data_IF_421812510574
#
_entry.id   IF_421812510574
#
_cell.length_a   1.000
_cell.length_b   1.000
_cell.length_c   1.000
_cell.angle_alpha   90.00
_cell.angle_beta   90.00
_cell.angle_gamma   90.00
#
_symmetry.space_group_name_H-M   'P 1'
#
loop_
_entity.id
_entity.type
_entity.pdbx_description
1 polymer ?
#
# COMPACT_ATOMS: atom_id res chain seq x y z
N UNK A 1 -32.09 7.57 -4.04
CA UNK A 1 -30.40 6.77 -4.75
C UNK A 1 -29.71 7.15 -4.09
N UNK A 2 -28.19 5.94 -3.77
CA UNK A 2 -27.49 6.16 -2.76
C UNK A 2 -26.70 7.09 -3.40
N UNK A 3 -26.05 8.42 -2.40
CA UNK A 3 -24.81 9.17 -2.66
C UNK A 3 -23.84 8.30 -2.88
N UNK A 4 -23.07 8.76 -4.27
CA UNK A 4 -21.40 7.84 -4.47
C UNK A 4 -20.88 8.69 -3.38
N UNK A 5 -20.64 8.35 -2.19
CA UNK A 5 -19.16 8.76 -1.53
C UNK A 5 -18.01 8.49 -2.12
N UNK A 6 -16.79 8.96 -2.25
CA UNK A 6 -15.70 8.72 -2.87
C UNK A 6 -15.56 7.52 -1.83
N UNK A 7 -15.91 6.06 -2.09
CA UNK A 7 -15.14 5.19 -1.76
C UNK A 7 -14.09 4.97 -1.34
N UNK A 8 -13.47 5.04 -0.15
CA UNK A 8 -12.44 4.91 0.46
C UNK A 8 -12.47 3.15 0.28
N UNK A 9 -11.38 2.54 -0.10
CA UNK A 9 -11.31 0.80 -0.22
C UNK A 9 -11.84 0.83 1.66
N UNK A 10 -12.58 -0.44 1.13
CA UNK A 10 -12.69 -1.12 2.71
C UNK A 10 -11.50 -1.85 3.39
N UNK A 11 -10.55 -0.98 4.21
CA UNK A 11 -9.76 -1.28 4.71
C UNK A 11 -10.67 -2.20 5.95
N UNK A 12 -9.56 -3.75 6.25
CA UNK A 12 -10.00 -3.83 7.56
C UNK A 12 -9.13 -3.79 9.03
N UNK A 13 -9.64 -3.55 9.98
CA UNK A 13 -9.12 -3.31 11.12
C UNK A 13 -8.71 -4.63 12.06
N UNK A 14 -7.52 -4.41 12.62
CA UNK A 14 -7.12 -5.16 13.40
C UNK A 14 -6.32 -4.59 15.17
N UNK A 15 -7.02 -5.25 16.17
CA UNK A 15 -6.74 -4.74 17.48
C UNK A 15 -5.44 -5.40 18.09
N UNK A 16 -4.19 -4.50 18.04
CA UNK A 16 -2.70 -5.10 17.78
C UNK A 16 -2.89 -4.38 19.91
N UNK A 17 -2.13 -5.16 20.79
CA UNK A 17 -2.21 -4.34 22.11
C UNK A 17 -3.05 -3.36 22.44
N UNK A 18 -4.09 -3.66 22.36
CA UNK A 18 -5.19 -2.42 22.59
C UNK A 18 -5.53 -1.05 21.70
N UNK A 19 -4.78 -1.08 20.64
CA UNK A 19 -5.00 0.09 19.88
C UNK A 19 -5.52 -0.47 18.65
N UNK A 20 -6.15 -0.11 17.94
CA UNK A 20 -6.72 -0.29 16.68
C UNK A 20 -5.95 0.13 15.73
N UNK A 21 -5.90 -1.06 14.48
CA UNK A 21 -5.05 -0.39 13.57
C UNK A 21 -6.10 -0.97 12.04
N UNK A 22 -5.90 -0.04 11.01
CA UNK A 22 -6.37 -0.42 9.72
C UNK A 22 -4.95 -1.14 8.89
N UNK A 23 -5.74 -2.33 8.37
CA UNK A 23 -4.50 -3.06 7.37
C UNK A 23 -5.29 -3.17 6.27
N UNK A 24 -4.44 -3.10 5.13
CA UNK A 24 -4.04 -3.60 3.57
C UNK A 24 -3.69 -4.76 3.29
N UNK A 25 -3.11 -5.17 2.66
CA UNK A 25 -2.31 -6.10 1.78
C UNK A 25 -2.00 -5.88 0.47
N UNK A 26 -0.84 -5.13 0.24
CA UNK A 26 -0.05 -4.81 -1.74
C UNK A 26 0.47 -5.68 -2.17
N UNK A 27 -0.06 -6.18 -2.49
CA UNK A 27 0.92 -7.31 -3.67
C UNK A 27 1.76 -6.77 -4.53
N UNK A 28 2.96 -6.93 -4.43
CA UNK A 28 3.80 -6.57 -5.87
C UNK A 28 3.57 -7.37 -6.96
N UNK A 29 4.28 -6.65 -7.80
CA UNK A 29 4.30 -7.55 -9.30
C UNK A 29 5.20 -8.53 -9.07
N UNK A 30 5.78 -8.85 -8.37
CA UNK A 30 7.07 -9.89 -7.97
C UNK A 30 6.16 -11.05 -7.10
N UNK A 31 4.96 -10.91 -6.71
CA UNK A 31 4.37 -11.48 -6.40
C UNK A 31 4.20 -11.51 -4.26
N UNK A 32 5.46 -10.47 -3.99
CA UNK A 32 5.18 -10.87 -2.82
C UNK A 32 4.78 -10.05 -1.82
N UNK A 33 3.92 -10.07 -0.87
CA UNK A 33 2.76 -9.65 -0.31
C UNK A 33 3.43 -8.51 0.86
N UNK A 34 3.09 -7.51 0.83
CA UNK A 34 3.31 -6.86 2.28
C UNK A 34 2.24 -6.19 3.18
N UNK A 35 2.37 -6.39 4.11
CA UNK A 35 0.62 -6.64 4.88
C UNK A 35 1.57 -4.45 5.95
N UNK A 36 0.52 -4.10 5.46
CA UNK A 36 0.66 -2.52 6.11
C UNK A 36 -0.26 -2.43 7.37
N UNK A 37 0.14 -1.92 8.09
CA UNK A 37 -0.72 -1.54 9.60
C UNK A 37 -0.53 -0.17 9.68
N UNK A 38 -1.48 0.76 10.09
CA UNK A 38 -1.70 1.87 10.13
C UNK A 38 -2.52 2.83 11.25
N UNK A 39 -2.65 3.60 12.20
CA UNK A 39 -3.36 4.19 12.75
C UNK A 39 -5.00 4.39 12.40
N UNK A 40 -4.65 5.41 11.17
CA UNK A 40 -5.96 5.96 10.55
C UNK A 40 -5.89 5.43 8.86
N UNK A 41 -7.16 5.86 8.59
CA UNK A 41 -7.22 5.60 6.67
C UNK A 41 -6.39 6.34 5.90
N UNK A 42 -6.24 7.33 6.15
CA UNK A 42 -5.35 8.23 5.35
C UNK A 42 -3.81 8.05 5.49
N UNK A 43 -3.64 7.63 5.84
CA UNK A 43 -1.83 7.44 6.70
C UNK A 43 -1.95 5.54 5.75
N UNK A 44 -2.59 4.97 5.91
CA UNK A 44 -3.15 3.87 4.96
C UNK A 44 -3.11 4.15 3.72
N UNK A 45 -3.53 4.90 3.37
CA UNK A 45 -4.13 4.97 1.99
C UNK A 45 -2.29 5.49 1.17
N UNK A 46 -1.63 6.56 2.04
CA UNK A 46 -0.88 7.06 1.53
C UNK A 46 0.60 6.14 1.34
N UNK A 47 0.44 5.51 2.19
CA UNK A 47 1.55 4.35 2.23
C UNK A 47 1.40 3.20 1.48
N UNK A 48 0.29 2.98 1.18
CA UNK A 48 0.22 1.82 -0.01
C UNK A 48 0.31 2.77 -1.66
N UNK A 49 0.31 3.84 -1.74
CA UNK A 49 0.49 4.40 -2.93
C UNK A 49 2.41 4.58 -2.73
N UNK A 50 2.87 5.13 -1.55
CA UNK A 50 4.19 4.47 -1.85
C UNK A 50 4.73 3.44 -2.02
N UNK A 51 4.04 2.79 -1.03
CA UNK A 51 4.56 1.02 -1.42
C UNK A 51 4.67 0.39 -2.73
N UNK A 52 3.48 1.05 -3.37
CA UNK A 52 3.00 0.72 -5.13
C UNK A 52 4.05 1.35 -5.65
N UNK A 53 4.75 3.11 -5.79
CA UNK A 53 5.45 3.53 -6.01
C UNK A 53 6.92 2.81 -6.21
N UNK A 54 7.29 2.42 -4.99
CA UNK A 54 8.56 1.93 -4.40
C UNK A 54 8.79 0.06 -5.33
N UNK A 55 7.56 -0.31 -5.62
CA UNK A 55 7.35 -1.61 -6.14
C UNK A 55 7.90 -1.26 -7.54
N UNK A 56 6.99 -0.28 -8.24
CA UNK A 56 7.18 0.61 -9.54
C UNK A 56 8.69 0.89 -9.88
N UNK A 57 9.23 1.94 -8.79
CA UNK A 57 10.68 2.18 -9.21
C UNK A 57 11.73 1.04 -8.81
N UNK A 58 11.46 0.03 -7.98
CA UNK A 58 12.58 -0.72 -7.88
C UNK A 58 12.44 -1.93 -8.97
N UNK A 59 11.13 -1.67 -9.80
CA UNK A 59 10.99 -2.76 -10.84
C UNK A 59 11.60 -1.98 -12.39
N UNK A 60 11.49 -0.53 -12.36
CA UNK A 60 11.98 0.54 -12.94
C UNK A 60 13.90 0.44 -12.75
N UNK A 61 14.02 0.21 -11.87
CA UNK A 61 15.52 0.14 -11.36
C UNK A 61 16.51 -0.72 -12.02
N UNK A 62 15.30 -1.96 -11.60
CA UNK A 62 15.89 -3.70 -12.26
C UNK A 62 15.88 -3.58 -13.87
N UNK A 63 15.06 -2.59 -14.26
CA UNK A 63 14.97 -2.77 -16.42
C UNK A 63 15.69 -2.08 -16.64
N UNK A 64 16.27 -0.72 -16.12
CA UNK A 64 17.24 0.07 -16.48
C UNK A 64 18.63 -0.54 -16.11
N UNK A 65 19.40 -1.10 -17.71
CA UNK A 65 20.87 -1.85 -16.72
C UNK A 65 21.38 0.22 -16.75
N UNK A 66 22.10 0.08 -15.79
CA UNK A 66 23.15 1.42 -15.15
C UNK A 66 24.01 1.25 -16.61
N UNK A 67 23.69 2.72 -16.98
CA UNK A 67 24.28 2.93 -18.45
C UNK A 67 26.00 2.90 -17.81
N UNK A 68 26.78 2.17 -17.91
CA UNK A 68 27.72 2.01 -17.59
C UNK A 68 28.73 2.81 -18.51
N UNK A 69 28.56 3.83 -18.48
CA UNK A 69 30.01 5.13 -18.93
C UNK A 69 31.32 4.29 -19.20
#
# INVERSE_FOLDING_TARGET
MAARRMMLPDYGTVGMKGTQYYRTRVTDQQGRRVSLYVRTREELYQKEQEAIQQIENKTYRRSTPILRI
#
